data_IF_504472190935
#
_entry.id   IF_504472190935
#
_cell.length_a   1.000
_cell.length_b   1.000
_cell.length_c   1.000
_cell.angle_alpha   90.00
_cell.angle_beta   90.00
_cell.angle_gamma   90.00
#
_symmetry.space_group_name_H-M   'P 1'
#
loop_
_entity.id
_entity.type
_entity.pdbx_description
1 polymer ?
#
# COMPACT_ATOMS: atom_id res chain seq x y z
N UNK A 1 -3.52 -5.64 -8.51
CA UNK A 1 -4.66 -6.06 -9.07
C UNK A 1 -5.67 -5.67 -7.76
N UNK A 2 -6.89 -5.32 -7.75
CA UNK A 2 -7.86 -5.36 -6.96
C UNK A 2 -9.09 -6.62 -7.17
N UNK A 3 -9.02 -7.41 -5.90
CA UNK A 3 -9.71 -9.10 -5.53
C UNK A 3 -10.39 -8.32 -6.54
N UNK A 4 -11.86 -7.62 -6.52
CA UNK A 4 -13.01 -7.54 -7.58
C UNK A 4 -12.76 -7.93 -8.91
N UNK A 5 -10.86 -7.47 -9.63
CA UNK A 5 -10.56 -7.50 -10.70
C UNK A 5 -10.43 -8.72 -11.06
N UNK A 6 -9.72 -9.57 -9.93
CA UNK A 6 -9.14 -10.75 -9.74
C UNK A 6 -10.20 -11.85 -10.13
N UNK A 7 -11.44 -11.72 -9.64
CA UNK A 7 -12.91 -12.32 -9.73
C UNK A 7 -13.59 -12.52 -10.71
N UNK A 8 -12.78 -11.36 -11.25
CA UNK A 8 -14.02 -10.66 -13.16
C UNK A 8 -15.20 -10.39 -12.12
N UNK A 9 -15.45 -9.86 -11.57
CA UNK A 9 -16.25 -8.65 -11.01
C UNK A 9 -16.75 -7.33 -11.44
N UNK A 10 -17.25 -6.88 -11.73
CA UNK A 10 -17.91 -5.22 -11.89
C UNK A 10 -17.00 -4.44 -10.98
N UNK A 11 -16.06 -3.77 -11.71
CA UNK A 11 -15.29 -3.02 -11.19
C UNK A 11 -15.43 -1.54 -11.02
N UNK A 12 -14.89 -0.09 -10.57
CA UNK A 12 -15.07 0.74 -10.54
C UNK A 12 -13.73 1.93 -10.20
N UNK A 13 -13.48 3.29 -10.08
CA UNK A 13 -12.16 4.03 -9.66
C UNK A 13 -11.93 3.20 -8.47
N UNK A 14 -12.82 2.89 -7.49
CA UNK A 14 -12.52 1.99 -5.60
C UNK A 14 -11.37 1.13 -6.18
N UNK A 15 -11.14 0.19 -7.12
CA UNK A 15 -10.26 -0.75 -7.41
C UNK A 15 -8.89 0.08 -7.99
N UNK A 16 -8.53 1.17 -7.99
CA UNK A 16 -7.11 2.18 -7.82
C UNK A 16 -7.20 2.41 -6.52
N UNK A 17 -7.92 2.89 -5.49
CA UNK A 17 -7.53 3.07 -3.98
C UNK A 17 -7.08 2.05 -3.65
N UNK A 18 -7.39 0.58 -4.06
CA UNK A 18 -6.36 -0.73 -3.39
C UNK A 18 -5.06 -0.59 -3.90
N UNK A 19 -5.12 -0.17 -5.07
CA UNK A 19 -3.67 -0.09 -6.04
C UNK A 19 -2.75 1.19 -5.22
N UNK A 20 -3.27 1.81 -4.74
CA UNK A 20 -2.76 3.24 -4.07
C UNK A 20 -2.73 2.51 -2.69
N UNK A 21 -3.29 1.98 -1.68
CA UNK A 21 -3.20 1.27 -0.49
C UNK A 21 -1.49 -0.18 -0.86
N UNK A 22 -1.81 -0.77 -1.80
CA UNK A 22 -0.66 -1.78 -1.96
C UNK A 22 0.79 -0.93 -2.13
N UNK A 23 0.65 0.01 -2.80
CA UNK A 23 1.98 0.81 -3.26
C UNK A 23 2.45 1.26 -2.01
N UNK A 24 1.24 2.13 -1.22
CA UNK A 24 2.09 3.01 0.20
C UNK A 24 2.92 1.75 1.29
N UNK A 25 2.10 0.22 0.72
CA UNK A 25 2.25 -0.33 2.15
C UNK A 25 3.76 -0.96 1.44
N UNK A 26 4.07 -1.06 0.46
CA UNK A 26 5.51 -1.65 -0.24
C UNK A 26 6.02 -0.70 0.16
N UNK A 27 5.72 0.55 0.21
CA UNK A 27 6.78 1.70 0.13
C UNK A 27 6.75 1.84 1.81
N UNK A 28 6.20 0.81 2.38
CA UNK A 28 6.16 1.82 3.98
C UNK A 28 7.34 0.00 4.65
N UNK A 29 7.11 -0.68 4.03
CA UNK A 29 8.17 -2.25 4.34
C UNK A 29 9.26 -2.36 3.47
N UNK A 30 9.54 -1.95 2.64
CA UNK A 30 10.45 -1.69 1.44
C UNK A 30 10.75 -2.46 1.16
N UNK A 31 9.55 -3.40 0.76
CA UNK A 31 9.79 -4.59 0.00
C UNK A 31 8.17 -5.47 -0.11
N UNK A 32 7.58 -5.78 -1.21
CA UNK A 32 6.22 -6.30 -1.79
C UNK A 32 5.52 -6.97 -0.95
N UNK A 33 4.26 -6.99 -0.27
CA UNK A 33 3.31 -6.92 1.10
C UNK A 33 3.68 -8.56 1.15
N UNK A 34 3.38 -9.35 -0.41
CA UNK A 34 2.96 -10.77 -0.51
C UNK A 34 4.63 -11.56 0.02
N UNK A 35 5.71 -11.52 0.30
CA UNK A 35 6.84 -12.00 0.92
C UNK A 35 6.89 -11.93 1.92
N UNK A 36 5.92 -11.52 2.75
CA UNK A 36 5.94 -11.85 4.32
C UNK A 36 4.96 -13.24 4.60
N UNK A 37 4.49 -13.46 3.31
CA UNK A 37 2.88 -14.80 3.38
C UNK A 37 3.34 -16.25 2.67
N UNK A 38 4.79 -15.93 1.87
CA UNK A 38 5.19 -17.39 1.39
C UNK A 38 6.65 -16.95 1.67
N UNK A 39 7.00 -18.49 1.85
CA UNK A 39 8.65 -18.31 2.28
C UNK A 39 10.03 -17.41 0.90
N UNK A 40 10.32 -16.58 1.58
CA UNK A 40 11.18 -16.18 0.73
C UNK A 40 11.83 -16.72 -0.43
N UNK A 41 12.47 -18.34 -0.53
CA UNK A 41 12.80 -18.87 -0.92
C UNK A 41 12.12 -19.39 -2.08
N UNK A 42 10.66 -19.51 -2.19
CA UNK A 42 9.76 -19.84 -2.96
C UNK A 42 8.93 -18.52 -3.55
N UNK A 43 9.46 -17.49 -3.41
CA UNK A 43 8.38 -16.26 -4.10
C UNK A 43 9.28 -16.27 -5.45
N UNK A 44 10.14 -16.41 -5.96
CA UNK A 44 10.45 -16.76 -7.43
C UNK A 44 9.86 -17.75 -8.61
N UNK A 45 9.47 -19.12 -7.15
CA UNK A 45 8.78 -20.32 -7.70
C UNK A 45 7.60 -19.92 -7.94
N UNK A 46 6.48 -19.04 -7.35
CA UNK A 46 4.85 -18.70 -7.50
C UNK A 46 5.36 -17.87 -9.10
N UNK A 47 3.74 -19.31 -10.31
CA UNK A 47 3.39 -18.51 -11.09
C UNK A 47 2.61 -17.00 -11.00
N UNK A 48 2.54 -16.13 -11.86
CA UNK A 48 1.43 -14.99 -12.00
C UNK A 48 0.22 -15.63 -11.77
N UNK A 49 -0.36 -16.74 -11.39
CA UNK A 49 -1.76 -16.84 -10.98
C UNK A 49 -1.41 -17.23 -10.06
N UNK A 50 -0.77 -17.81 -9.19
CA UNK A 50 -0.55 -17.91 -7.69
C UNK A 50 -0.49 -16.77 -6.96
N UNK A 51 0.08 -16.11 -7.37
CA UNK A 51 0.36 -14.23 -6.89
C UNK A 51 -1.37 -13.80 -6.87
N UNK A 52 -1.84 -14.05 -7.62
CA UNK A 52 -3.68 -13.28 -7.61
C UNK A 52 -3.93 -14.30 -6.67
N UNK A 53 -3.65 -15.56 -6.82
CA UNK A 53 -4.65 -15.72 -5.69
C UNK A 53 -4.22 -15.99 -4.18
N UNK A 54 -2.91 -15.41 -3.85
CA UNK A 54 -2.47 -14.98 -2.72
C UNK A 54 -3.11 -13.72 -2.80
N UNK A 55 -3.48 -12.94 -3.57
CA UNK A 55 -4.07 -11.21 -3.16
C UNK A 55 -5.56 -11.49 -2.91
N UNK A 56 -6.32 -12.57 -2.98
CA UNK A 56 -7.54 -13.37 -2.30
C UNK A 56 -7.93 -13.45 -1.04
N UNK A 57 -7.15 -14.03 -0.64
CA UNK A 57 -6.63 -14.69 0.53
C UNK A 57 -5.88 -13.75 1.64
N UNK A 58 -4.83 -12.78 1.24
CA UNK A 58 -3.74 -12.38 2.26
C UNK A 58 -5.02 -11.00 2.62
N UNK A 59 -4.51 -10.69 3.93
CA UNK A 59 -5.02 -9.69 4.43
C UNK A 59 -3.81 -8.45 4.66
N UNK A 60 -3.56 -7.84 3.95
CA UNK A 60 -2.30 -6.38 4.05
C UNK A 60 -2.47 -5.66 5.58
N UNK A 61 -1.56 -5.54 6.58
CA UNK A 61 -1.93 -5.21 7.58
C UNK A 61 -0.37 -4.24 7.68
N UNK A 62 0.09 -2.99 8.31
CA UNK A 62 1.29 -2.36 8.59
C UNK A 62 1.90 -2.35 10.27
N UNK A 63 2.65 -3.14 10.40
CA UNK A 63 2.92 -3.19 12.04
C UNK A 63 3.87 -2.25 11.98
N UNK A 64 4.58 -2.14 13.24
CA UNK A 64 5.32 -1.59 13.99
C UNK A 64 6.51 -2.13 13.87
N UNK A 65 8.02 -1.43 14.17
CA UNK A 65 9.24 -2.92 14.02
C UNK A 65 9.95 -2.18 14.87
N UNK A 66 9.84 -2.34 16.15
CA UNK A 66 10.60 -1.50 17.80
C UNK A 66 12.12 -1.78 17.38
N UNK A 67 12.22 -3.00 17.04
CA UNK A 67 13.95 -3.36 17.25
C UNK A 67 14.46 -2.85 15.99
N UNK A 68 14.02 -2.23 14.72
CA UNK A 68 14.86 -1.26 13.88
C UNK A 68 14.37 0.15 14.08
N UNK A 69 13.46 0.54 15.27
CA UNK A 69 13.10 2.19 15.67
C UNK A 69 11.81 2.57 15.13
N UNK A 70 11.03 1.47 13.86
CA UNK A 70 10.52 2.19 12.76
C UNK A 70 9.00 2.20 13.97
N UNK A 71 8.16 2.88 14.08
CA UNK A 71 6.68 3.52 14.07
C UNK A 71 6.11 4.22 13.18
N UNK A 72 4.84 3.81 12.90
CA UNK A 72 3.48 4.23 12.37
C UNK A 72 2.55 4.82 12.49
N UNK A 73 2.55 6.18 12.43
CA UNK A 73 1.38 6.80 13.01
C UNK A 73 -0.12 5.78 13.21
N UNK A 74 -1.01 6.08 14.10
CA UNK A 74 -2.23 5.32 13.83
C UNK A 74 -3.06 5.22 13.09
N UNK A 75 -2.88 6.80 12.40
CA UNK A 75 -3.95 7.53 10.72
C UNK A 75 -3.70 6.40 10.12
N UNK A 76 -2.29 6.86 9.92
CA UNK A 76 -1.74 5.96 8.47
C UNK A 76 -2.32 4.44 8.44
N UNK A 77 -1.49 3.50 9.95
CA UNK A 77 -1.95 2.31 9.47
C UNK A 77 -4.21 1.85 9.27
N UNK A 78 -4.48 2.98 9.59
CA UNK A 78 -5.81 3.58 9.42
C UNK A 78 -6.61 3.90 7.97
N UNK A 79 -5.85 4.66 7.58
CA UNK A 79 -5.87 4.95 6.09
C UNK A 79 -5.65 3.82 4.74
N UNK A 80 -4.50 3.01 5.30
CA UNK A 80 -3.92 1.27 4.67
C UNK A 80 -5.43 0.67 4.56
N UNK A 81 -5.87 0.15 5.91
CA UNK A 81 -6.76 -0.34 6.15
C UNK A 81 -8.15 -0.30 5.86
N UNK A 82 -8.30 0.96 5.27
CA UNK A 82 -9.44 1.16 4.29
C UNK A 82 -9.43 1.17 2.88
N UNK A 83 -7.91 1.41 2.87
CA UNK A 83 -8.09 1.53 1.21
C UNK A 83 -7.66 -0.09 1.03
N UNK A 84 -7.68 -0.73 1.75
CA UNK A 84 -7.16 -2.46 1.28
C UNK A 84 -8.19 -3.18 1.92
N UNK A 85 -9.62 -2.69 2.00
CA UNK A 85 -10.91 -3.09 2.10
C UNK A 85 -11.58 -3.90 1.04
N UNK A 86 -11.12 -5.59 0.86
CA UNK A 86 -11.33 -6.60 0.11
C UNK A 86 -12.75 -6.63 -0.82
N UNK A 87 -13.77 -5.81 0.07
CA UNK A 87 -15.28 -5.83 -0.13
C UNK A 87 -14.89 -4.36 -1.15
N UNK A 88 -15.14 -4.44 -2.15
CA UNK A 88 -15.18 -2.93 -3.27
C UNK A 88 -16.47 -2.24 -3.00
N UNK A 89 -17.43 -2.58 -2.56
CA UNK A 89 -18.45 -1.91 -1.97
C UNK A 89 -18.56 -1.29 -1.14
N UNK A 90 -17.32 -1.74 -0.06
CA UNK A 90 -17.32 -0.89 0.80
C UNK A 90 -15.86 0.13 1.01
N UNK A 91 -15.03 0.00 -0.19
CA UNK A 91 -13.97 0.35 0.06
C UNK A 91 -14.98 2.08 -0.70
N UNK A 92 -13.83 2.95 0.15
CA UNK A 92 -14.57 4.36 -0.18
C UNK A 92 -13.88 4.71 -1.68
N UNK A 93 -14.64 6.02 -2.54
CA UNK A 93 -14.02 6.48 -3.46
C UNK A 93 -12.59 7.51 -2.74
N UNK A 94 -12.00 7.95 -4.27
CA UNK A 94 -10.95 8.57 -4.30
C UNK A 94 -11.52 9.99 -3.40
N UNK A 95 -12.17 10.41 -3.68
CA UNK A 95 -12.87 11.91 -3.12
C UNK A 95 -13.28 11.49 -1.87
N UNK A 96 -13.69 10.40 -1.41
CA UNK A 96 -13.55 10.61 0.31
C UNK A 96 -12.24 10.31 0.68
N UNK A 97 -11.57 9.12 0.63
CA UNK A 97 -10.38 8.93 0.75
C UNK A 97 -9.49 10.24 1.17
N UNK A 98 -9.74 11.56 0.07
CA UNK A 98 -9.18 13.01 0.71
C UNK A 98 -9.63 13.27 1.98
N UNK A 99 -10.49 13.01 2.75
CA UNK A 99 -11.35 13.43 3.63
C UNK A 99 -10.60 12.67 4.81
N UNK A 100 -10.38 11.64 4.54
CA UNK A 100 -9.45 10.55 5.94
C UNK A 100 -8.75 11.48 6.45
N UNK A 101 -8.67 11.74 7.56
CA UNK A 101 -7.46 12.18 8.86
C UNK A 101 -5.79 12.35 8.63
N UNK A 102 -5.91 11.21 7.91
CA UNK A 102 -4.56 11.12 7.55
C UNK A 102 -3.78 12.16 6.53
N UNK A 103 -4.69 11.79 5.37
CA UNK A 103 -4.44 12.87 3.95
C UNK A 103 -4.34 14.30 4.25
N UNK A 104 -6.07 14.72 5.37
CA UNK A 104 -6.09 15.65 5.91
C UNK A 104 -4.90 16.56 6.45
N UNK A 105 -4.13 15.79 7.52
CA UNK A 105 -3.08 15.73 8.16
C UNK A 105 -1.72 16.35 7.11
N UNK A 106 -1.49 15.08 6.25
CA UNK A 106 -0.49 15.08 5.12
C UNK A 106 -1.02 16.57 4.08
N UNK A 107 -1.33 17.06 3.79
CA UNK A 107 -2.55 18.68 3.19
C UNK A 107 -1.14 19.68 3.83
N UNK A 108 -1.11 19.73 4.87
CA UNK A 108 -1.08 20.65 6.51
C UNK A 108 0.77 20.43 6.09
N UNK A 109 1.39 19.84 6.05
CA UNK A 109 2.89 18.93 5.88
C UNK A 109 3.48 20.02 4.81
N UNK A 110 4.49 21.03 5.04
CA UNK A 110 5.39 21.16 4.14
C UNK A 110 6.46 19.85 4.31
N UNK A 111 6.73 18.84 3.11
CA UNK A 111 8.09 18.64 2.92
C UNK A 111 9.23 18.59 1.72
N UNK A 112 10.39 19.13 2.05
CA UNK A 112 11.67 19.14 1.18
C UNK A 112 11.48 18.47 0.35
N UNK A 113 10.84 18.08 -0.75
CA UNK A 113 10.93 16.91 -1.31
C UNK A 113 12.27 16.90 -2.35
N UNK A 114 12.43 18.11 -2.79
CA UNK A 114 13.55 18.43 -3.53
C UNK A 114 14.93 17.70 -2.59
N UNK A 115 14.46 18.31 -1.38
CA UNK A 115 16.26 17.82 -0.49
C UNK A 115 16.20 16.26 -0.41
N UNK A 116 15.17 15.78 -0.04
CA UNK A 116 14.97 14.48 0.19
C UNK A 116 15.57 14.09 -0.99
N UNK A 117 14.93 14.23 -2.36
CA UNK A 117 15.19 13.14 -3.27
C UNK A 117 16.74 13.75 -4.03
N UNK A 118 17.41 15.17 -3.75
CA UNK A 118 18.76 15.07 -3.67
C UNK A 118 19.84 14.37 -2.71
N UNK A 119 19.38 13.99 -1.29
CA UNK A 119 19.82 13.08 -0.32
C UNK A 119 19.73 11.57 -1.15
N UNK A 120 18.96 11.55 -1.57
CA UNK A 120 19.05 9.54 -1.88
C UNK A 120 19.71 9.58 -2.81
N UNK A 121 19.58 10.83 -4.26
CA UNK A 121 20.63 10.14 -5.39
C UNK A 121 21.26 10.95 -6.17
N UNK A 122 21.80 12.24 -4.91
CA UNK A 122 23.20 13.12 -4.84
C UNK A 122 22.39 14.01 -6.29
N UNK A 123 23.18 15.00 -6.47
CA UNK A 123 23.62 15.89 -7.91
C UNK A 123 23.49 14.78 -9.54
N UNK A 124 24.03 13.54 -9.29
CA UNK A 124 23.90 12.65 -10.38
C UNK A 124 22.83 12.11 -10.89
N UNK A 125 21.54 13.39 -11.24
CA UNK A 125 20.58 13.22 -12.07
C UNK A 125 20.66 13.56 -13.91
N UNK A 126 22.13 13.45 -14.56
CA UNK A 126 22.17 13.63 -15.50
C UNK A 126 22.06 12.41 -16.65
#
# INVERSE_FOLDING_TARGET
MAPERIRNEPYTITCDVWSLGLTLLEGSLGHFPLVDTVDDEKLLSYSPIDLLMIILSFTPSLEDEPDEGISWSKSFKSFLQIALTKESRSRPSPRQMLEHPWMVGQMSKKVKMDKLVSSLWGDNLD
#
